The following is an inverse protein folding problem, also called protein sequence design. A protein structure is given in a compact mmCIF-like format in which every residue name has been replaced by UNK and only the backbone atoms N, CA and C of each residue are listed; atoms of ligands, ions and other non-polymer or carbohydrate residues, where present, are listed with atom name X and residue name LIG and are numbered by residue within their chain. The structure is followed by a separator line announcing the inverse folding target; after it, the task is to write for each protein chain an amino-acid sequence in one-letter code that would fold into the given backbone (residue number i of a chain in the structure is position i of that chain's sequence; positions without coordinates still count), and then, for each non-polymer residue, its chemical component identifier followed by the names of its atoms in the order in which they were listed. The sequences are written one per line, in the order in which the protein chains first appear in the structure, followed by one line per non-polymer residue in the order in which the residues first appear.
data_IF_359542305066
#
_entry.id   IF_359542305066
#
_cell.length_a   1.000
_cell.length_b   1.000
_cell.length_c   1.000
_cell.angle_alpha   90.00
_cell.angle_beta   90.00
_cell.angle_gamma   90.00
#
_symmetry.space_group_name_H-M   'P 1'
#
loop_
_entity.id
_entity.type
_entity.pdbx_description
1 polymer ?
#
# COMPACT_ATOMS: atom_id res chain seq x y z
N UNK A 1 -13.56 16.79 2.16
CA UNK A 1 -12.90 16.96 0.59
C UNK A 1 -11.88 16.27 0.20
N UNK A 2 -10.60 16.59 0.71
CA UNK A 2 -9.06 15.98 1.10
C UNK A 2 -8.94 14.40 1.09
N UNK A 3 -9.46 14.47 2.63
CA UNK A 3 -9.50 13.05 3.13
C UNK A 3 -10.68 11.96 2.22
N UNK A 4 -11.78 12.38 1.64
CA UNK A 4 -12.22 11.29 0.52
C UNK A 4 -11.58 11.64 -0.91
N UNK A 5 -11.07 12.48 -1.32
CA UNK A 5 -10.59 12.48 -2.09
C UNK A 5 -9.43 11.30 -2.74
N UNK A 6 -8.56 11.02 -1.21
CA UNK A 6 -7.46 10.18 -1.18
C UNK A 6 -8.04 8.59 -0.75
N UNK A 7 -9.13 9.17 -0.41
CA UNK A 7 -9.72 7.44 -0.89
C UNK A 7 -10.17 7.07 -1.45
N UNK A 8 -10.61 7.93 -2.43
CA UNK A 8 -11.03 7.45 -4.09
C UNK A 8 -9.89 7.40 -5.07
N UNK A 9 -8.70 7.91 -4.81
CA UNK A 9 -7.43 7.77 -5.04
C UNK A 9 -7.41 6.15 -5.17
N UNK A 10 -7.34 5.75 -3.52
CA UNK A 10 -6.64 4.47 -3.07
C UNK A 10 -7.69 3.45 -3.67
N UNK A 11 -9.02 3.55 -3.62
CA UNK A 11 -9.50 2.91 -3.95
C UNK A 11 -9.73 2.51 -5.97
N UNK A 12 -9.34 4.04 -6.29
CA UNK A 12 -9.57 3.69 -7.71
C UNK A 12 -8.44 3.65 -8.25
N UNK A 13 -6.90 3.88 -7.83
CA UNK A 13 -5.58 4.01 -8.22
C UNK A 13 -5.06 3.22 -7.93
N UNK A 14 -4.35 3.13 -6.61
CA UNK A 14 -3.29 2.27 -5.61
C UNK A 14 -3.56 1.16 -5.78
N UNK A 15 -4.42 1.15 -4.79
CA UNK A 15 -5.08 -0.54 -4.36
C UNK A 15 -5.33 -0.77 -6.14
N UNK A 16 -6.15 -0.81 -6.60
CA UNK A 16 -6.58 -1.00 -8.05
C UNK A 16 -5.06 -1.90 -8.67
N UNK A 17 -4.31 -0.90 -9.17
CA UNK A 17 -2.82 -0.82 -9.70
C UNK A 17 -2.05 -2.21 -8.82
N UNK A 18 -2.01 -1.95 -7.27
CA UNK A 18 -1.80 -2.51 -6.78
C UNK A 18 -2.20 -3.99 -6.96
N UNK A 19 -3.01 -4.33 -6.29
CA UNK A 19 -4.13 -5.56 -6.80
C UNK A 19 -3.49 -6.49 -7.91
N UNK A 20 -4.05 -5.63 -9.38
CA UNK A 20 -3.56 -5.82 -11.04
C UNK A 20 -2.30 -6.48 -11.05
N UNK A 21 -1.31 -6.00 -10.37
CA UNK A 21 0.20 -6.63 -10.49
C UNK A 21 0.10 -7.66 -10.04
N UNK A 22 0.13 -7.50 -8.59
CA UNK A 22 0.23 -8.70 -7.04
C UNK A 22 -0.37 -9.65 -7.32
N UNK A 23 -2.22 -9.44 -7.32
CA UNK A 23 -2.55 -10.14 -7.08
C UNK A 23 -2.63 -11.73 -7.94
N UNK A 24 -2.99 -11.80 -9.54
CA UNK A 24 -2.28 -12.57 -9.78
C UNK A 24 -0.83 -13.71 -9.21
N UNK A 25 0.10 -13.06 -9.14
CA UNK A 25 1.55 -13.15 -8.43
C UNK A 25 1.28 -14.37 -7.75
N UNK A 26 0.60 -13.39 -6.45
CA UNK A 26 0.09 -14.14 -5.34
C UNK A 26 -0.33 -15.86 -5.50
N UNK A 27 -1.78 -15.78 -6.30
CA UNK A 27 -2.49 -16.61 -6.99
C UNK A 27 -1.71 -17.80 -7.62
N UNK A 28 -0.39 -17.29 -8.05
CA UNK A 28 0.38 -18.10 -8.72
C UNK A 28 -0.04 -17.92 -10.14
N UNK A 29 -0.63 -17.02 -10.49
CA UNK A 29 -1.44 -17.27 -12.29
C UNK A 29 -0.85 -16.77 -13.33
N UNK A 30 0.95 -16.73 -13.12
CA UNK A 30 1.95 -15.67 -13.90
C UNK A 30 2.09 -14.49 -13.08
N UNK A 31 2.98 -13.56 -14.43
CA UNK A 31 3.54 -12.65 -13.93
C UNK A 31 3.19 -11.60 -14.74
N UNK A 32 2.02 -10.64 -14.63
CA UNK A 32 1.36 -9.51 -15.26
C UNK A 32 2.96 -8.68 -15.99
N UNK A 33 2.27 -7.91 -17.23
CA UNK A 33 3.00 -7.33 -18.08
C UNK A 33 4.04 -5.84 -17.33
N UNK A 34 4.81 -5.85 -17.79
CA UNK A 34 5.83 -4.58 -17.46
C UNK A 34 5.11 -3.32 -17.42
N UNK A 35 3.66 -3.16 -18.10
CA UNK A 35 2.71 -1.98 -18.25
C UNK A 35 2.25 -1.67 -16.77
N UNK A 36 1.82 -3.22 -16.44
CA UNK A 36 1.03 -3.37 -15.06
C UNK A 36 1.64 -2.80 -14.19
N UNK A 37 3.04 -3.25 -13.98
CA UNK A 37 3.62 -2.69 -12.90
C UNK A 37 4.30 -1.31 -12.96
N UNK A 38 4.28 -0.98 -13.99
CA UNK A 38 4.29 0.69 -14.30
C UNK A 38 3.75 1.45 -14.01
N UNK A 39 2.21 0.80 -13.61
CA UNK A 39 0.73 1.61 -13.46
C UNK A 39 0.55 1.74 -11.82
N UNK A 40 1.77 0.44 -11.06
CA UNK A 40 2.10 0.40 -9.69
C UNK A 40 3.04 1.54 -9.66
N UNK A 41 3.88 1.86 -10.10
CA UNK A 41 5.14 2.86 -10.01
C UNK A 41 4.39 3.89 -10.15
N UNK A 42 3.45 4.82 -10.94
CA UNK A 42 3.16 5.99 -11.31
C UNK A 42 1.49 6.08 -10.06
N UNK A 43 0.73 4.90 -9.43
CA UNK A 43 0.22 5.55 -8.34
C UNK A 43 1.21 5.98 -7.28
N UNK A 44 2.29 5.43 -7.07
CA UNK A 44 2.75 5.13 -6.03
C UNK A 44 3.94 6.93 -6.24
N UNK A 45 4.02 7.02 -7.18
CA UNK A 45 4.49 8.44 -7.44
C UNK A 45 3.48 9.82 -7.36
N UNK A 46 1.94 9.35 -7.45
CA UNK A 46 1.37 10.25 -7.13
C UNK A 46 1.33 10.23 -5.73
N UNK A 47 1.53 9.21 -5.24
CA UNK A 47 1.18 8.92 -3.51
C UNK A 47 2.77 9.85 -2.88
N UNK A 48 3.77 9.65 -3.13
CA UNK A 48 4.93 10.53 -3.00
C UNK A 48 4.80 11.85 -3.32
N UNK A 49 3.70 12.28 -4.44
CA UNK A 49 3.60 13.84 -4.59
C UNK A 49 2.35 14.47 -3.73
N UNK A 50 1.76 13.86 -2.46
CA UNK A 50 1.17 13.76 -1.62
C UNK A 50 1.61 13.93 -0.36
N UNK A 51 2.12 12.97 -0.36
CA UNK A 51 3.30 13.37 1.22
C UNK A 51 4.87 13.93 0.97
N UNK A 52 4.99 14.80 -0.47
CA UNK A 52 6.19 15.72 -0.07
C UNK A 52 5.31 17.00 0.22
N UNK A 53 3.90 17.00 0.25
CA UNK A 53 3.00 18.45 0.75
C UNK A 53 2.67 18.33 1.92
N UNK A 54 2.72 17.62 2.47
CA UNK A 54 2.35 17.17 3.99
C UNK A 54 2.47 16.37 4.66
N UNK A 55 2.40 16.28 6.11
CA UNK A 55 2.91 15.49 7.15
C UNK A 55 2.18 13.67 6.59
N UNK A 56 0.76 13.81 6.71
CA UNK A 56 0.08 12.96 5.77
C UNK A 56 -0.37 12.61 4.96
N UNK A 57 -1.24 11.57 4.69
CA UNK A 57 -2.18 11.69 2.90
C UNK A 57 -2.84 12.48 2.52
N UNK A 58 -3.50 13.10 3.63
CA UNK A 58 -4.74 14.30 3.60
C UNK A 58 -4.24 15.88 4.29
N UNK A 59 -3.37 15.89 4.70
CA UNK A 59 -3.14 17.02 5.40
C UNK A 59 -1.71 16.56 7.06
N UNK A 60 -1.73 17.42 7.67
CA UNK A 60 -1.16 17.66 8.67
C UNK A 60 -1.01 16.63 10.14
N UNK A 61 -2.91 16.17 9.82
CA UNK A 61 -2.94 14.94 11.18
C UNK A 61 -3.30 13.64 10.61
N UNK A 62 -3.39 13.00 11.20
CA UNK A 62 -3.66 11.07 10.48
C UNK A 62 -5.03 11.29 10.59
N UNK A 63 -5.85 10.69 9.28
CA UNK A 63 -6.79 10.49 8.93
C UNK A 63 -7.55 9.83 8.67
N UNK A 64 -8.77 8.49 8.21
CA UNK A 64 -8.90 7.86 7.80
C UNK A 64 -8.30 7.07 6.35
N UNK A 65 -7.93 8.19 5.53
CA UNK A 65 -7.15 8.10 4.40
C UNK A 65 -6.00 7.51 4.89
N UNK A 66 -5.13 7.51 5.27
CA UNK A 66 -3.94 7.07 5.87
C UNK A 66 -3.95 5.37 6.25
N UNK A 67 -5.22 5.39 6.94
CA UNK A 67 -5.33 4.04 7.20
C UNK A 67 -5.75 3.34 6.22
N UNK A 68 -6.47 3.95 5.22
CA UNK A 68 -6.98 3.07 4.26
C UNK A 68 -5.13 2.95 2.86
N UNK A 69 -5.06 3.72 3.02
CA UNK A 69 -3.91 3.99 1.57
C UNK A 69 -2.41 3.17 2.73
N UNK A 70 -2.08 2.59 3.57
CA UNK A 70 -1.10 2.45 4.40
C UNK A 70 -1.78 0.90 4.14
N UNK A 71 -2.39 0.47 4.50
CA UNK A 71 -2.94 -1.05 4.10
C UNK A 71 -2.26 -0.87 2.36
N UNK A 72 -2.80 -0.29 1.64
CA UNK A 72 -2.52 -1.12 -0.15
C UNK A 72 -0.94 -0.93 -0.06
N UNK A 73 -0.59 -0.26 0.85
CA UNK A 73 1.06 0.48 0.67
C UNK A 73 2.59 -1.32 0.97
N UNK A 74 1.41 -1.50 2.43
CA UNK A 74 1.84 -2.80 2.98
C UNK A 74 1.58 -4.08 2.40
N UNK A 75 0.57 -3.95 1.00
CA UNK A 75 0.52 -4.84 0.29
C UNK A 75 2.12 -5.46 -0.62
N UNK A 76 2.11 -4.10 -1.34
CA UNK A 76 3.19 -3.60 -2.05
C UNK A 76 4.65 -4.39 -1.47
N UNK A 77 5.09 -3.28 -0.57
CA UNK A 77 5.91 -4.02 0.36
C UNK A 77 6.13 -5.25 0.64
N UNK A 78 4.90 -5.97 1.05
CA UNK A 78 5.13 -7.35 1.52
C UNK A 78 5.81 -8.27 0.35
N UNK A 79 5.12 -7.90 -1.35
CA UNK A 79 5.21 -8.60 -2.64
C UNK A 79 7.01 -7.63 -2.71
N UNK A 80 7.80 -6.97 -2.15
CA UNK A 80 9.10 -6.55 -2.15
C UNK A 80 9.20 -6.05 -3.95
N UNK A 81 8.05 -5.35 -3.68
CA UNK A 81 8.22 -3.80 -4.42
C UNK A 81 9.70 -3.33 -4.00
N UNK A 82 9.66 -2.34 -5.16
CA UNK A 82 11.15 -1.58 -4.81
C UNK A 82 10.13 -0.15 -4.42
N UNK A 83 10.46 -0.15 -3.02
CA UNK A 83 9.98 1.41 -2.62
C UNK A 83 10.86 2.14 -2.39
N UNK A 84 12.59 1.90 -2.65
CA UNK A 84 13.64 2.96 -2.84
C UNK A 84 13.69 4.20 -3.44
N UNK A 85 12.49 4.22 -4.51
CA UNK A 85 12.27 5.07 -5.10
C UNK A 85 11.38 6.16 -4.28
N UNK A 86 10.77 6.05 -3.29
CA UNK A 86 9.40 6.69 -3.04
C UNK A 86 9.77 7.22 -1.75
N UNK A 87 10.58 7.74 -1.29
CA UNK A 87 11.39 8.85 0.22
C UNK A 87 10.28 9.47 0.83
N UNK A 88 9.24 9.94 0.15
CA UNK A 88 8.16 10.94 1.04
C UNK A 88 6.96 9.36 1.59
N UNK A 89 7.12 8.10 1.09
CA UNK A 89 6.04 7.46 1.07
C UNK A 89 6.68 6.51 2.49
N UNK A 90 7.92 5.96 2.34
CA UNK A 90 9.02 5.48 3.37
C UNK A 90 8.48 6.46 4.88
N UNK A 91 9.06 7.25 4.87
CA UNK A 91 8.83 8.42 5.55
C UNK A 91 7.94 8.42 6.56
N UNK A 92 6.41 8.56 5.47
CA UNK A 92 5.07 8.38 6.53
C UNK A 92 4.56 7.07 6.39
N UNK A 93 5.19 5.99 5.82
CA UNK A 93 5.26 4.45 6.57
C UNK A 93 5.52 4.51 8.13
N UNK A 94 6.54 5.11 8.09
CA UNK A 94 7.37 5.02 9.63
C UNK A 94 6.61 5.50 10.42
N UNK A 95 6.48 6.88 10.03
CA UNK A 95 5.36 7.42 10.47
C UNK A 95 4.01 6.80 11.47
N UNK A 96 2.97 6.38 10.10
CA UNK A 96 2.08 5.61 10.29
C UNK A 96 2.57 4.33 11.64
N UNK A 97 3.36 3.79 11.56
CA UNK A 97 3.41 2.53 12.42
C UNK A 97 3.63 3.18 13.91
N UNK A 98 4.40 4.34 14.08
CA UNK A 98 4.17 4.97 15.56
C UNK A 98 3.36 5.80 15.94
N UNK A 99 2.65 6.22 14.73
CA UNK A 99 1.34 7.00 15.45
C UNK A 99 -0.32 6.11 15.15
N UNK A 100 -0.38 5.02 14.68
CA UNK A 100 -1.34 3.98 14.97
C UNK A 100 -1.10 3.15 15.94
N UNK A 101 -2.09 3.36 16.83
CA UNK A 101 -2.06 2.84 17.94
C UNK A 101 -2.83 1.28 17.61
N UNK A 102 -1.84 0.55 17.89
CA UNK A 102 -1.74 -1.26 17.75
C UNK A 102 -1.39 -1.59 16.33
N UNK A 103 -0.95 -0.82 15.11
CA UNK A 103 -0.25 -0.97 14.34
C UNK A 103 0.37 -2.16 14.02
N UNK A 104 1.07 -2.37 14.99
CA UNK A 104 2.35 -3.60 14.74
C UNK A 104 1.46 -4.90 14.74
N UNK A 105 0.85 -5.05 16.03
CA UNK A 105 -0.32 -6.51 16.10
C UNK A 105 -1.50 -6.59 15.15
N UNK A 106 -2.14 -5.20 15.09
CA UNK A 106 -3.08 -5.78 13.74
C UNK A 106 -2.19 -6.20 11.93
N UNK A 107 -0.89 -5.44 12.24
CA UNK A 107 0.18 -5.76 10.55
C UNK A 107 0.50 -7.27 10.91
N UNK A 108 1.05 -7.09 12.09
CA UNK A 108 1.17 -8.74 12.44
C UNK A 108 0.03 -10.42 12.07
N UNK A 109 -0.89 -9.81 12.99
CA UNK A 109 -2.07 -10.79 12.47
C UNK A 109 -2.33 -10.82 11.23
N UNK A 110 -2.43 -9.76 10.35
CA UNK A 110 -3.01 -9.43 9.22
C UNK A 110 -1.94 -10.73 7.97
N UNK A 111 -0.52 -10.55 8.19
CA UNK A 111 0.26 -11.02 7.57
C UNK A 111 1.10 -12.49 8.25
N UNK A 112 0.72 -13.39 9.27
CA UNK A 112 0.66 -14.79 9.60
C UNK A 112 -0.98 -15.07 8.92
N UNK A 113 -1.98 -14.43 9.17
CA UNK A 113 -3.73 -14.84 8.31
C UNK A 113 -3.11 -14.98 6.85
N UNK A 114 -2.53 -14.22 6.43
CA UNK A 114 -2.20 -14.12 4.79
C UNK A 114 -0.80 -15.38 4.45
N UNK A 115 -0.01 -15.47 5.03
CA UNK A 115 0.52 -16.82 5.08
C UNK A 115 0.60 -18.01 5.36
N UNK A 116 -0.81 -18.32 6.48
CA UNK A 116 -1.72 -19.61 6.69
C UNK A 116 -2.18 -19.36 5.45
N UNK A 117 -3.09 -18.62 4.96
CA UNK A 117 -3.95 -19.10 3.63
C UNK A 117 -2.95 -19.57 2.60
N UNK A 118 -1.79 -18.69 2.23
CA UNK A 118 -0.72 -19.25 1.31
C UNK A 118 -0.37 -19.89 1.16
N UNK A 119 0.18 -20.75 2.64
CA UNK A 119 0.23 -22.30 2.77
C UNK A 119 -0.69 -23.40 2.58
N UNK A 120 -1.96 -22.74 2.43
CA UNK A 120 -3.02 -23.74 2.40
C UNK A 120 -3.37 -23.98 1.09
N UNK A 121 -3.48 -23.11 0.14
CA UNK A 121 -3.03 -23.17 -1.17
C UNK A 121 -2.18 -23.88 -1.78
N UNK A 122 -1.15 -24.61 -1.30
CA UNK A 122 -0.17 -25.11 -1.95
C UNK A 122 -0.76 -26.38 -1.95
N UNK A 123 -0.81 -27.14 -0.44
CA UNK A 123 -1.76 -28.36 -0.89
C UNK A 123 -3.00 -28.55 -1.29
#
# INVERSE_FOLDING_TARGET
AVVQQRLCFDLGTLYKNIRAYYGPLALGLGTPGEEVLKQVDQALEILESFLAKSKFVAGDSLTLADFAVITSVTVASTMKHDMGKFPNVTRWVDLCKVTISGYEEISKKALDAWKERMAAKKN
#
